data_IF_209272075546
#
_entry.id   IF_209272075546
#
_cell.length_a   1.000
_cell.length_b   1.000
_cell.length_c   1.000
_cell.angle_alpha   90.00
_cell.angle_beta   90.00
_cell.angle_gamma   90.00
#
_symmetry.space_group_name_H-M   'P 1'
#
loop_
_entity.id
_entity.type
_entity.pdbx_description
1 polymer ?
#
# COMPACT_ATOMS: atom_id res chain seq x y z
N UNK A 1 -24.63 7.27 -62.95
CA UNK A 1 -24.16 8.68 -61.84
C UNK A 1 -23.83 7.60 -60.93
N UNK A 2 -22.71 8.36 -60.43
CA UNK A 2 -21.84 7.71 -59.01
C UNK A 2 -21.96 8.72 -57.83
N UNK A 3 -22.31 7.15 -57.11
CA UNK A 3 -22.79 8.17 -55.64
C UNK A 3 -21.33 8.24 -54.95
N UNK A 4 -20.90 8.97 -54.41
CA UNK A 4 -19.43 9.13 -53.31
C UNK A 4 -20.50 9.33 -52.20
N UNK A 5 -19.61 8.20 -51.45
CA UNK A 5 -20.29 7.91 -50.10
C UNK A 5 -19.17 8.50 -49.25
N UNK A 6 -19.34 9.47 -48.44
CA UNK A 6 -18.75 10.27 -47.66
C UNK A 6 -18.82 9.32 -46.22
N UNK A 7 -17.75 8.81 -45.59
CA UNK A 7 -17.51 8.08 -44.45
C UNK A 7 -17.04 8.85 -43.62
N UNK A 8 -18.17 10.05 -42.62
CA UNK A 8 -17.67 10.78 -41.64
C UNK A 8 -16.66 9.75 -40.21
N UNK A 9 -15.91 10.04 -40.28
CA UNK A 9 -15.15 9.36 -38.71
C UNK A 9 -15.23 10.39 -37.92
N UNK A 10 -16.36 9.77 -36.29
CA UNK A 10 -16.27 10.60 -35.68
C UNK A 10 -15.51 9.67 -34.61
N UNK A 11 -14.41 10.74 -34.04
CA UNK A 11 -13.38 10.51 -33.21
C UNK A 11 -14.10 10.77 -31.84
N UNK A 12 -14.13 9.67 -30.65
CA UNK A 12 -14.95 9.67 -29.55
C UNK A 12 -13.35 10.04 -28.65
N UNK A 13 -13.21 11.51 -28.69
CA UNK A 13 -12.37 11.47 -27.30
C UNK A 13 -13.11 11.32 -25.96
N UNK A 14 -12.35 10.06 -25.62
CA UNK A 14 -12.55 9.79 -24.29
C UNK A 14 -11.90 10.88 -23.47
N UNK A 15 -12.47 11.64 -22.70
CA UNK A 15 -11.79 12.48 -21.94
C UNK A 15 -11.92 11.64 -20.65
N UNK A 16 -10.70 11.95 -20.02
CA UNK A 16 -10.58 10.85 -18.50
C UNK A 16 -10.84 12.10 -17.65
N UNK A 17 -11.97 11.89 -17.13
CA UNK A 17 -12.05 12.98 -15.55
C UNK A 17 -10.88 12.55 -14.68
N UNK A 18 -9.69 13.69 -14.41
CA UNK A 18 -9.25 14.07 -13.64
C UNK A 18 -10.04 13.95 -11.89
N UNK A 19 -10.53 13.11 -11.80
CA UNK A 19 -10.88 13.45 -10.44
C UNK A 19 -9.81 13.44 -9.54
N UNK A 20 -9.81 14.76 -8.84
CA UNK A 20 -8.90 15.50 -7.84
C UNK A 20 -8.80 14.38 -7.04
N UNK A 21 -7.23 13.86 -6.10
CA UNK A 21 -7.20 13.16 -5.00
C UNK A 21 -8.00 13.45 -3.61
N UNK A 22 -8.87 12.59 -3.27
CA UNK A 22 -10.14 13.20 -1.85
C UNK A 22 -8.93 12.60 -1.08
N UNK A 23 -8.06 14.11 -0.38
CA UNK A 23 -7.53 14.13 0.86
C UNK A 23 -8.00 13.18 2.35
N UNK A 24 -7.93 12.34 2.66
CA UNK A 24 -8.36 11.88 4.27
C UNK A 24 -7.23 12.09 4.80
N UNK A 25 -6.09 12.40 4.85
CA UNK A 25 -4.81 12.11 5.83
C UNK A 25 -5.09 13.02 7.16
N UNK A 26 -6.05 14.25 7.04
CA UNK A 26 -6.61 14.85 8.16
C UNK A 26 -7.33 13.73 9.66
N UNK A 27 -7.94 12.78 8.53
CA UNK A 27 -9.03 12.02 9.22
C UNK A 27 -8.31 10.71 10.34
N UNK A 28 -6.87 10.55 9.74
CA UNK A 28 -6.13 9.95 10.56
C UNK A 28 -5.57 10.80 11.19
N UNK A 29 -4.74 11.71 11.52
CA UNK A 29 -4.90 12.55 12.33
C UNK A 29 -5.70 12.63 13.48
N UNK A 30 -6.95 13.13 13.18
CA UNK A 30 -7.99 13.24 14.64
C UNK A 30 -8.49 11.61 14.94
N UNK A 31 -7.99 10.87 14.23
CA UNK A 31 -8.08 9.13 15.02
C UNK A 31 -6.63 9.06 15.90
N UNK A 32 -5.72 9.51 15.64
CA UNK A 32 -4.98 9.10 16.45
C UNK A 32 -4.46 10.02 17.80
N UNK A 33 -5.27 11.22 17.49
CA UNK A 33 -5.51 12.08 18.72
C UNK A 33 -7.00 11.21 20.04
N UNK A 34 -7.89 10.96 19.04
CA UNK A 34 -8.77 10.35 19.69
C UNK A 34 -8.66 8.73 20.80
N UNK A 35 -7.39 7.63 19.99
CA UNK A 35 -6.73 7.16 20.49
C UNK A 35 -5.87 7.20 21.21
N UNK A 36 -5.07 8.77 21.62
CA UNK A 36 -4.04 9.18 22.51
C UNK A 36 -4.92 9.29 24.06
N UNK A 37 -5.78 9.67 23.40
CA UNK A 37 -6.93 10.38 24.72
C UNK A 37 -7.55 8.89 25.46
N UNK A 38 -8.31 8.34 24.33
CA UNK A 38 -8.70 6.79 24.94
C UNK A 38 -7.56 6.11 25.97
N UNK A 39 -6.21 6.16 25.48
CA UNK A 39 -5.01 5.64 26.19
C UNK A 39 -5.18 6.57 27.48
N UNK A 40 -5.33 7.47 27.76
CA UNK A 40 -4.98 8.04 28.67
C UNK A 40 -6.13 8.03 29.61
N UNK A 41 -7.62 6.99 29.19
CA UNK A 41 -8.52 6.98 29.95
C UNK A 41 -9.90 8.49 30.10
N UNK A 42 -9.36 9.35 28.75
CA UNK A 42 -9.89 10.39 28.25
C UNK A 42 -10.68 10.06 27.93
N UNK A 43 -11.94 9.30 27.64
CA UNK A 43 -13.11 8.80 26.72
C UNK A 43 -13.82 9.90 26.24
N UNK A 44 -14.38 10.78 27.04
CA UNK A 44 -15.03 12.07 26.67
C UNK A 44 -14.51 12.92 25.50
N UNK A 45 -13.30 12.88 25.65
CA UNK A 45 -12.20 13.91 25.06
C UNK A 45 -12.19 13.06 23.86
N UNK A 46 -11.87 12.04 23.95
CA UNK A 46 -11.90 10.70 22.87
C UNK A 46 -13.04 11.05 21.78
N UNK A 47 -14.25 10.69 22.46
CA UNK A 47 -15.59 10.61 21.34
C UNK A 47 -15.88 12.04 21.32
N UNK A 48 -15.71 13.41 22.00
CA UNK A 48 -15.26 14.62 20.99
C UNK A 48 -14.61 14.69 19.90
N UNK A 49 -13.13 14.21 20.13
CA UNK A 49 -12.59 13.93 18.74
C UNK A 49 -13.08 13.28 17.92
N UNK A 50 -13.74 12.29 18.02
CA UNK A 50 -14.57 11.40 17.34
C UNK A 50 -15.57 11.99 16.47
N UNK A 51 -16.14 12.78 16.85
CA UNK A 51 -17.52 13.52 16.80
C UNK A 51 -17.01 14.61 15.94
N UNK A 52 -15.77 15.01 16.18
CA UNK A 52 -15.26 15.75 15.21
C UNK A 52 -14.99 15.54 13.85
N UNK A 53 -14.31 14.42 13.92
CA UNK A 53 -13.86 13.15 12.79
C UNK A 53 -14.97 12.84 11.89
N UNK A 54 -16.21 12.64 12.78
CA UNK A 54 -17.56 12.26 11.98
C UNK A 54 -18.06 13.58 11.08
N UNK A 55 -17.86 14.84 11.62
CA UNK A 55 -18.37 15.91 10.93
C UNK A 55 -17.39 16.10 9.61
N UNK A 56 -15.97 16.02 9.86
CA UNK A 56 -14.94 16.60 8.75
C UNK A 56 -15.24 14.90 7.93
N UNK A 57 -15.58 13.71 7.88
CA UNK A 57 -15.75 12.83 7.15
C UNK A 57 -17.34 12.45 6.29
N UNK A 58 -18.21 13.42 6.85
CA UNK A 58 -19.39 13.76 6.28
C UNK A 58 -19.07 15.22 5.03
N UNK A 59 -18.22 15.96 4.86
CA UNK A 59 -17.59 16.72 4.16
C UNK A 59 -17.18 15.98 2.95
N UNK A 60 -16.73 14.98 3.05
CA UNK A 60 -15.94 14.45 1.67
C UNK A 60 -16.85 13.49 0.78
N UNK A 61 -16.74 14.13 -0.48
CA UNK A 61 -17.43 13.85 -1.08
C UNK A 61 -17.18 12.02 -1.43
N UNK A 62 -18.76 11.77 -1.66
CA UNK A 62 -18.39 10.06 -1.74
C UNK A 62 -18.65 9.36 -0.43
N UNK A 63 -18.58 10.04 0.50
CA UNK A 63 -19.07 9.76 2.15
C UNK A 63 -20.24 8.27 2.60
N UNK A 64 -20.85 8.61 1.43
CA UNK A 64 -22.00 7.80 1.40
C UNK A 64 -21.30 6.57 0.64
N UNK A 65 -20.87 6.60 -0.27
CA UNK A 65 -20.42 4.98 -1.06
C UNK A 65 -20.78 3.55 0.33
N UNK A 66 -20.70 2.44 -0.54
CA UNK A 66 -20.71 1.46 -0.07
C UNK A 66 -20.06 1.53 1.34
N UNK A 67 -18.29 1.79 1.13
CA UNK A 67 -17.30 1.91 1.72
C UNK A 67 -17.54 2.69 3.13
N UNK A 68 -18.03 3.71 2.59
CA UNK A 68 -18.37 4.89 3.26
C UNK A 68 -19.15 4.85 4.55
N UNK A 69 -20.49 4.34 4.15
CA UNK A 69 -21.11 3.55 5.20
C UNK A 69 -20.74 2.84 6.13
N UNK A 70 -19.60 2.07 5.50
CA UNK A 70 -19.05 1.48 7.20
C UNK A 70 -18.21 2.24 7.70
N UNK A 71 -17.67 3.44 7.14
CA UNK A 71 -16.85 4.41 7.79
C UNK A 71 -17.63 4.85 8.81
N UNK A 72 -18.82 5.26 8.48
CA UNK A 72 -19.91 5.79 9.53
C UNK A 72 -20.39 4.92 10.61
N UNK A 73 -21.01 3.58 10.16
CA UNK A 73 -21.00 3.31 11.21
C UNK A 73 -20.06 2.42 12.41
N UNK A 74 -18.82 2.48 11.62
CA UNK A 74 -17.90 2.33 12.92
C UNK A 74 -17.51 3.84 13.79
N UNK A 75 -17.65 5.02 13.44
CA UNK A 75 -17.83 6.06 13.70
C UNK A 75 -19.27 5.83 14.99
N UNK A 76 -19.84 5.48 14.84
CA UNK A 76 -21.12 5.48 15.64
C UNK A 76 -20.65 5.01 17.00
N UNK A 77 -20.23 3.93 16.65
CA UNK A 77 -19.79 2.21 17.60
C UNK A 77 -18.75 3.09 18.81
N UNK A 78 -17.19 3.80 17.60
CA UNK A 78 -16.51 4.50 18.44
C UNK A 78 -16.67 5.42 19.47
N UNK A 79 -17.73 6.69 18.95
CA UNK A 79 -18.08 7.54 19.63
C UNK A 79 -18.81 7.39 21.19
N UNK A 80 -19.50 6.03 20.90
CA UNK A 80 -20.40 5.36 21.69
C UNK A 80 -19.52 4.85 22.97
N UNK A 81 -18.31 3.98 22.32
CA UNK A 81 -17.44 3.39 23.04
C UNK A 81 -16.02 3.44 22.48
N UNK A 82 -15.27 4.41 22.96
CA UNK A 82 -14.15 4.98 22.45
C UNK A 82 -12.96 3.84 22.77
N UNK A 83 -13.72 2.32 22.64
CA UNK A 83 -12.17 1.13 23.06
C UNK A 83 -11.46 1.36 22.08
N UNK A 84 -10.33 0.53 22.46
CA UNK A 84 -8.89 0.27 21.99
C UNK A 84 -10.06 -0.71 20.01
N UNK A 85 -10.43 -1.53 20.44
CA UNK A 85 -11.56 -2.63 19.33
C UNK A 85 -12.13 -1.60 18.64
N UNK A 86 -12.86 -0.59 18.87
CA UNK A 86 -13.48 0.20 18.06
C UNK A 86 -12.99 1.21 17.17
N UNK A 87 -11.76 1.79 17.54
CA UNK A 87 -10.69 2.55 16.92
C UNK A 87 -9.68 2.04 16.04
N UNK A 88 -9.69 0.89 16.12
CA UNK A 88 -8.85 -0.19 15.31
C UNK A 88 -9.99 -0.36 14.05
N UNK A 89 -10.80 -0.56 14.00
CA UNK A 89 -11.90 -0.85 13.51
C UNK A 89 -12.22 0.22 12.60
N UNK A 90 -12.46 1.33 13.19
CA UNK A 90 -12.32 2.11 12.20
C UNK A 90 -11.35 3.08 11.71
N UNK A 91 -10.13 2.35 12.26
CA UNK A 91 -8.64 2.99 11.58
C UNK A 91 -8.88 2.11 10.03
N UNK A 92 -9.33 0.57 9.96
CA UNK A 92 -9.67 -0.14 8.97
C UNK A 92 -10.29 0.18 7.94
N UNK A 93 -11.51 0.73 8.53
CA UNK A 93 -12.69 1.24 7.31
C UNK A 93 -11.87 2.66 6.83
N UNK A 94 -11.94 3.62 7.71
CA UNK A 94 -10.90 5.01 7.01
C UNK A 94 -9.91 4.54 5.88
N UNK A 95 -9.26 3.22 6.18
CA UNK A 95 -7.98 2.96 5.09
C UNK A 95 -8.93 2.34 4.09
N UNK A 96 -9.55 1.22 3.98
CA UNK A 96 -10.75 0.74 2.97
C UNK A 96 -11.50 1.88 2.18
N UNK A 97 -11.63 3.27 2.36
CA UNK A 97 -12.02 4.04 2.13
C UNK A 97 -11.45 5.33 1.26
N UNK A 98 -10.40 5.32 1.96
CA UNK A 98 -9.16 5.71 1.14
C UNK A 98 -8.81 5.17 -0.11
N UNK A 99 -8.66 3.50 0.23
CA UNK A 99 -8.43 3.24 -1.16
C UNK A 99 -9.67 3.04 -2.00
N UNK A 100 -10.93 3.07 -2.14
CA UNK A 100 -11.91 3.21 -2.73
C UNK A 100 -11.42 4.50 -3.18
N UNK A 101 -11.86 6.00 -2.74
CA UNK A 101 -11.53 7.45 -3.10
C UNK A 101 -10.13 7.39 -3.99
N UNK A 102 -8.90 7.35 -3.56
CA UNK A 102 -7.81 7.34 -4.55
C UNK A 102 -7.52 6.00 -5.34
N UNK A 103 -8.01 5.61 -5.82
CA UNK A 103 -7.18 4.36 -6.85
C UNK A 103 -6.30 4.09 -7.35
N UNK A 104 -6.33 5.70 -8.13
CA UNK A 104 -5.25 5.74 -8.97
C UNK A 104 -3.79 6.08 -7.92
N UNK A 105 -3.79 6.84 -7.17
CA UNK A 105 -2.58 6.33 -5.89
C UNK A 105 -2.05 5.53 -5.62
N UNK A 106 -2.78 4.39 -5.38
CA UNK A 106 -2.48 2.98 -5.15
C UNK A 106 -2.17 2.61 -6.36
N UNK A 107 -2.28 2.78 -7.55
CA UNK A 107 -1.85 2.40 -8.79
C UNK A 107 -0.40 2.59 -9.20
N UNK A 108 -0.35 4.26 -8.93
CA UNK A 108 0.78 4.82 -9.10
C UNK A 108 2.29 4.62 -8.17
N UNK A 109 1.60 4.21 -7.02
CA UNK A 109 2.79 3.53 -6.19
C UNK A 109 2.80 1.83 -6.31
N UNK A 110 1.85 1.49 -6.38
CA UNK A 110 2.37 -0.10 -7.08
C UNK A 110 3.49 -0.50 -8.97
N UNK A 111 3.12 0.70 -9.70
CA UNK A 111 4.00 0.64 -10.85
C UNK A 111 5.51 1.45 -10.24
N UNK A 112 5.45 1.79 -9.76
CA UNK A 112 7.03 2.68 -8.98
C UNK A 112 7.14 1.97 -8.28
N UNK A 113 7.11 0.65 -7.64
CA UNK A 113 7.06 -0.23 -6.26
C UNK A 113 7.85 -1.34 -8.44
N UNK A 114 7.31 -1.40 -8.94
CA UNK A 114 7.48 -2.37 -10.10
C UNK A 114 8.36 -1.88 -11.08
N UNK A 115 8.24 -0.55 -11.32
CA UNK A 115 9.36 0.16 -11.88
C UNK A 115 11.00 0.18 -11.07
N UNK A 116 10.91 0.45 -9.84
CA UNK A 116 12.73 0.72 -8.94
C UNK A 116 12.54 -0.97 -8.87
N UNK A 117 12.51 -1.17 -8.08
CA UNK A 117 12.54 -2.77 -7.60
C UNK A 117 12.88 -3.78 -8.86
N UNK A 118 12.55 -3.53 -9.89
CA UNK A 118 12.14 -4.91 -10.73
C UNK A 118 13.72 -4.96 -11.66
N UNK A 119 14.54 -3.73 -11.91
CA UNK A 119 16.05 -4.51 -12.01
C UNK A 119 16.57 -4.26 -11.13
N UNK A 120 16.64 -4.32 -10.02
CA UNK A 120 17.29 -4.46 -8.81
C UNK A 120 17.44 -5.60 -8.45
N UNK A 121 16.15 -6.47 -8.76
CA UNK A 121 15.82 -7.46 -8.51
C UNK A 121 16.75 -8.57 -9.02
N UNK A 122 16.75 -8.20 -11.10
CA UNK A 122 17.42 -8.63 -11.98
C UNK A 122 19.05 -8.59 -11.90
N UNK A 123 19.69 -7.74 -11.01
CA UNK A 123 20.92 -7.42 -10.82
C UNK A 123 21.34 -8.74 -9.64
N UNK A 124 20.70 -8.11 -8.89
CA UNK A 124 20.36 -9.52 -7.62
C UNK A 124 20.41 -10.89 -7.91
N UNK A 125 19.58 -11.38 -9.06
CA UNK A 125 19.25 -12.79 -9.65
C UNK A 125 20.47 -13.07 -10.40
N UNK A 126 21.17 -12.03 -11.05
CA UNK A 126 22.07 -12.59 -12.42
C UNK A 126 23.61 -12.71 -11.30
N UNK A 127 23.65 -12.13 -10.02
CA UNK A 127 25.05 -12.15 -9.21
C UNK A 127 25.52 -13.17 -8.21
N UNK A 128 23.94 -13.55 -8.14
CA UNK A 128 23.95 -15.22 -7.28
C UNK A 128 24.45 -15.86 -7.78
N UNK A 129 24.31 -16.68 -8.95
CA UNK A 129 25.04 -17.32 -9.91
C UNK A 129 26.63 -16.75 -10.10
N UNK A 130 27.30 -15.77 -9.95
CA UNK A 130 28.63 -15.96 -10.04
C UNK A 130 29.08 -16.50 -8.32
N UNK A 131 28.75 -16.68 -7.03
CA UNK A 131 29.29 -17.14 -5.95
C UNK A 131 30.50 -15.83 -5.45
N UNK A 132 30.14 -14.71 -6.04
CA UNK A 132 31.57 -13.69 -5.97
C UNK A 132 30.90 -13.00 -4.56
N UNK A 133 30.85 -13.60 -3.33
CA UNK A 133 30.11 -12.74 -2.18
C UNK A 133 29.82 -11.23 -1.88
N UNK A 134 31.15 -10.85 -2.23
CA UNK A 134 31.09 -9.23 -2.27
C UNK A 134 29.75 -8.76 -3.05
N UNK A 135 30.17 -8.77 -4.50
CA UNK A 135 29.05 -8.55 -5.54
C UNK A 135 27.88 -9.06 -4.98
N UNK A 136 27.41 -10.46 -4.41
CA UNK A 136 26.07 -10.19 -4.29
C UNK A 136 25.74 -9.70 -2.64
N UNK A 137 26.55 -9.05 -1.34
CA UNK A 137 26.20 -8.58 -0.51
C UNK A 137 25.73 -7.17 -0.32
N UNK A 138 26.03 -6.41 -2.24
CA UNK A 138 26.28 -5.27 -2.69
C UNK A 138 24.91 -5.12 -3.77
N UNK A 139 24.58 -5.89 -4.23
CA UNK A 139 23.41 -6.06 -4.45
C UNK A 139 22.21 -6.44 -3.84
N UNK A 140 22.39 -6.99 -2.97
CA UNK A 140 21.64 -7.26 -1.51
C UNK A 140 21.26 -6.00 -0.82
N UNK A 141 22.27 -5.38 -0.86
CA UNK A 141 22.50 -3.88 -0.34
C UNK A 141 21.55 -3.15 -0.62
N UNK A 142 21.82 -3.19 -2.18
CA UNK A 142 20.98 -2.18 -2.94
C UNK A 142 19.84 -2.52 -3.09
N UNK A 143 19.57 -3.71 -3.22
CA UNK A 143 17.84 -4.25 -3.64
C UNK A 143 17.38 -3.98 -2.09
N UNK A 144 17.69 -4.00 -0.97
CA UNK A 144 17.26 -3.79 0.57
C UNK A 144 17.00 -2.24 0.83
N UNK A 145 18.25 -1.22 0.83
CA UNK A 145 17.90 0.17 0.70
C UNK A 145 16.65 0.47 -0.19
N UNK A 146 16.47 0.21 -1.27
CA UNK A 146 15.37 0.69 -2.17
C UNK A 146 14.01 0.44 -1.51
N UNK A 147 14.32 -0.93 -0.58
CA UNK A 147 12.68 -1.80 -0.46
C UNK A 147 12.52 -1.12 1.01
N UNK A 148 13.45 -0.23 1.60
CA UNK A 148 12.85 0.71 2.69
C UNK A 148 12.27 1.60 2.48
N UNK A 149 12.42 2.48 1.10
CA UNK A 149 11.66 3.66 0.32
C UNK A 149 10.06 2.82 -0.18
N UNK A 150 10.12 1.60 -0.30
CA UNK A 150 8.82 1.20 -1.18
C UNK A 150 8.21 0.21 0.07
N UNK A 151 8.33 -0.25 1.67
CA UNK A 151 7.72 -1.23 2.35
C UNK A 151 6.20 -0.63 2.38
N UNK A 152 6.54 0.46 2.64
CA UNK A 152 4.75 1.39 3.21
C UNK A 152 3.65 0.76 1.95
N UNK A 153 4.35 1.31 0.94
CA UNK A 153 3.12 1.02 -0.60
C UNK A 153 2.81 -0.31 -0.35
N UNK A 154 4.06 -1.57 -0.36
CA UNK A 154 3.37 -2.76 -0.43
C UNK A 154 2.55 -3.05 0.85
N UNK A 155 2.83 -2.80 1.73
CA UNK A 155 2.17 -3.07 3.41
C UNK A 155 0.57 -2.60 3.42
N UNK A 156 0.75 -1.10 2.61
CA UNK A 156 -0.95 -0.48 2.05
C UNK A 156 -1.88 -1.28 1.08
N UNK A 157 -0.65 -1.73 0.02
CA UNK A 157 -1.29 -2.28 -1.30
C UNK A 157 -1.79 -3.98 -0.93
N UNK A 158 -0.56 -5.09 -0.58
CA UNK A 158 -1.47 -5.89 0.20
C UNK A 158 -0.15 -6.52 0.93
N UNK A 159 -0.39 -6.23 2.16
CA UNK A 159 0.05 -6.99 3.94
C UNK A 159 0.43 -8.43 3.59
N UNK A 160 -0.11 -9.61 2.89
CA UNK A 160 -0.18 -10.74 2.81
C UNK A 160 1.80 -10.72 2.06
N UNK A 161 1.65 -9.90 0.68
CA UNK A 161 2.72 -9.58 0.10
C UNK A 161 4.13 -9.21 0.86
N UNK A 162 3.51 -8.06 1.83
CA UNK A 162 4.60 -7.36 2.44
C UNK A 162 4.92 -8.50 3.78
N UNK A 163 4.56 -9.69 4.25
CA UNK A 163 5.05 -10.56 5.08
C UNK A 163 6.10 -11.47 4.19
N UNK A 164 5.24 -11.67 3.27
CA UNK A 164 6.51 -12.74 2.20
C UNK A 164 7.80 -11.62 2.39
N UNK A 165 7.78 -10.72 1.59
CA UNK A 165 9.29 -9.94 1.15
C UNK A 165 9.65 -9.76 2.48
N UNK A 166 9.05 -9.25 4.06
CA UNK A 166 9.96 -8.82 5.34
C UNK A 166 10.68 -10.20 5.75
N UNK A 167 10.02 -11.32 5.61
CA UNK A 167 10.69 -12.91 5.55
C UNK A 167 11.95 -13.19 5.16
N UNK A 168 11.72 -12.74 3.32
CA UNK A 168 12.84 -13.67 2.46
C UNK A 168 14.29 -12.60 3.07
N UNK A 169 13.63 -11.15 3.03
CA UNK A 169 15.06 -10.10 2.94
C UNK A 169 15.49 -10.29 4.46
N UNK A 170 14.67 -10.40 5.62
CA UNK A 170 15.43 -10.93 6.83
C UNK A 170 16.56 -12.10 6.71
N UNK A 171 16.03 -12.79 5.99
CA UNK A 171 16.79 -14.48 5.78
C UNK A 171 17.87 -14.15 5.07
N UNK A 172 18.14 -13.18 4.15
CA UNK A 172 18.34 -13.29 2.77
C UNK A 172 19.50 -12.15 4.12
N UNK A 173 19.52 -11.35 4.69
CA UNK A 173 20.24 -10.75 5.44
C UNK A 173 20.99 -11.52 6.83
N UNK A 174 20.17 -12.43 7.37
CA UNK A 174 21.13 -13.25 7.89
C UNK A 174 21.91 -14.20 7.21
N UNK A 175 21.76 -14.94 6.03
CA UNK A 175 22.50 -15.93 5.62
C UNK A 175 23.59 -15.49 4.91
N UNK A 176 23.85 -14.13 4.36
CA UNK A 176 24.81 -13.27 3.83
C UNK A 176 26.15 -12.81 4.88
N UNK A 177 25.31 -12.15 5.95
CA UNK A 177 26.06 -11.62 7.32
C UNK A 177 26.76 -13.08 7.90
N UNK A 178 26.33 -14.36 7.84
CA UNK A 178 26.59 -14.99 8.38
C UNK A 178 28.72 -15.28 7.95
N UNK A 179 28.98 -16.29 9.15
CA UNK A 179 30.84 -16.25 8.63
C UNK A 179 31.04 -17.13 7.66
N UNK A 180 29.93 -17.73 7.47
CA UNK A 180 30.15 -18.77 5.95
C UNK A 180 29.04 -18.62 5.34
N UNK A 181 28.62 -17.65 4.25
CA UNK A 181 27.51 -17.57 3.77
C UNK A 181 27.13 -19.09 3.17
N UNK A 182 25.91 -19.52 3.31
CA UNK A 182 25.25 -20.63 2.42
C UNK A 182 24.39 -19.85 1.14
N UNK A 183 25.50 -19.93 -0.06
CA UNK A 183 24.90 -19.82 -1.04
C UNK A 183 23.89 -20.26 -2.08
N UNK A 184 23.87 -22.08 -2.00
CA UNK A 184 22.72 -22.23 -1.87
C UNK A 184 21.19 -21.85 -1.49
N UNK A 185 21.49 -21.54 0.26
CA UNK A 185 19.97 -21.04 0.34
C UNK A 185 20.04 -19.33 0.19
N UNK A 186 20.90 -18.92 -0.10
CA UNK A 186 21.17 -17.36 -0.22
C UNK A 186 20.19 -17.88 -2.09
N UNK A 187 20.80 -18.61 -2.89
CA UNK A 187 20.10 -18.57 -4.55
C UNK A 187 18.61 -18.99 -3.94
N UNK A 188 18.16 -20.23 -3.42
CA UNK A 188 16.63 -20.09 -2.86
C UNK A 188 16.27 -19.26 -2.99
N UNK A 189 16.07 -18.81 -1.66
CA UNK A 189 15.61 -16.79 -0.88
C UNK A 189 15.86 -15.85 -2.43
N UNK A 190 16.35 -16.01 -3.22
CA UNK A 190 16.50 -14.76 -4.24
C UNK A 190 15.64 -15.28 -5.48
N UNK A 191 15.43 -16.81 -5.46
CA UNK A 191 14.29 -17.29 -6.36
C UNK A 191 13.24 -16.80 -6.04
N UNK A 192 12.60 -17.54 -4.67
CA UNK A 192 11.47 -17.16 -3.46
C UNK A 192 11.21 -15.47 -3.60
N UNK A 193 12.14 -14.85 -3.80
CA UNK A 193 12.13 -12.90 -4.15
C UNK A 193 11.25 -12.85 -5.29
N UNK A 194 11.70 -13.56 -6.19
CA UNK A 194 11.23 -13.66 -7.58
C UNK A 194 10.02 -13.85 -7.96
N UNK A 195 9.42 -14.98 -7.34
CA UNK A 195 8.45 -15.32 -6.92
C UNK A 195 7.25 -14.48 -6.71
N UNK A 196 7.87 -13.87 -5.63
CA UNK A 196 6.94 -12.66 -4.52
C UNK A 196 6.63 -11.28 -5.62
N UNK A 197 8.44 -10.98 -6.16
CA UNK A 197 8.40 -9.79 -6.90
C UNK A 197 6.79 -10.14 -8.36
N UNK A 198 6.73 -11.30 -9.18
CA UNK A 198 6.20 -11.62 -9.80
C UNK A 198 4.69 -12.06 -9.38
N UNK A 199 4.49 -12.04 -8.53
CA UNK A 199 2.85 -12.34 -7.81
C UNK A 199 2.67 -10.61 -7.49
N UNK A 200 3.15 -9.93 -6.95
CA UNK A 200 2.98 -8.53 -6.19
C UNK A 200 2.60 -7.68 -7.39
N UNK A 201 3.48 -7.65 -8.97
CA UNK A 201 3.53 -7.22 -9.93
C UNK A 201 1.84 -7.33 -10.60
N UNK A 202 1.39 -8.37 -10.18
CA UNK A 202 -0.10 -9.19 -11.33
C UNK A 202 -1.24 -8.49 -9.99
N UNK A 203 -1.00 -8.09 -9.18
CA UNK A 203 -1.70 -7.43 -7.78
C UNK A 203 -2.96 -6.58 -8.66
N UNK A 204 -4.09 -6.46 -8.72
CA UNK A 204 -5.15 -5.88 -9.18
C UNK A 204 -5.61 -4.45 -7.83
N UNK A 205 -4.56 -3.65 -7.97
CA UNK A 205 -4.86 -2.44 -7.87
C UNK A 205 -5.92 -2.17 -8.31
N UNK A 206 -6.92 -1.94 -7.22
CA UNK A 206 -8.90 -1.36 -7.70
C UNK A 206 -8.86 -0.06 -7.50
#
# INVERSE_FOLDING_TARGET
MRLKTLVLASALLSASTLWAKVEVSPLFVQLSDAMAESKKGEFAKSSENLTALQHNFKQISQHNSPVGNEVQTALKKAIESPSAEHLENLAKKLYAFEKEQNPSGYAEKHQDFVAKMTPLYTELAQTVPTQEIAKIKWAAYQFGKNWVKQEKAVREISLTHYGKFERILGLMRINLNAEKPDIEKISKLVSELGVVMAEFKQVKVK
#
